data_IF_452638022125
#
_entry.id   IF_452638022125
#
_cell.length_a   1.000
_cell.length_b   1.000
_cell.length_c   1.000
_cell.angle_alpha   90.00
_cell.angle_beta   90.00
_cell.angle_gamma   90.00
#
_symmetry.space_group_name_H-M   'P 1'
#
loop_
_entity.id
_entity.type
_entity.pdbx_description
1 polymer ?
#
# COMPACT_ATOMS: atom_id res chain seq x y z
N UNK A 1 21.43 34.19 10.96
CA UNK A 1 21.15 32.86 9.99
C UNK A 1 22.12 32.49 9.01
N UNK A 2 22.28 31.82 9.07
CA UNK A 2 23.99 31.65 7.45
C UNK A 2 22.75 30.99 6.32
N UNK A 3 23.04 31.77 5.50
CA UNK A 3 22.66 31.89 3.99
C UNK A 3 22.44 30.61 3.51
N UNK A 4 21.17 30.04 2.22
CA UNK A 4 21.36 28.36 2.19
C UNK A 4 22.61 28.01 1.32
N UNK A 5 23.39 29.34 0.71
CA UNK A 5 24.83 29.21 -0.02
C UNK A 5 25.74 28.00 1.20
N UNK A 6 25.84 28.87 2.46
CA UNK A 6 26.36 28.65 2.93
C UNK A 6 26.39 27.48 3.66
N UNK A 7 24.86 27.14 4.16
CA UNK A 7 24.66 25.98 4.87
C UNK A 7 25.02 24.80 3.49
N UNK A 8 25.02 24.75 2.31
CA UNK A 8 25.25 23.37 1.35
C UNK A 8 26.85 23.53 1.82
N UNK A 9 27.77 24.28 1.81
CA UNK A 9 29.33 23.80 1.94
C UNK A 9 29.71 23.06 3.02
N UNK A 10 28.97 23.46 4.42
CA UNK A 10 29.20 22.95 5.40
C UNK A 10 29.36 21.17 5.65
N UNK A 11 28.52 20.62 4.93
CA UNK A 11 28.42 18.80 5.03
C UNK A 11 29.58 18.62 3.46
N UNK A 12 29.93 19.43 2.69
CA UNK A 12 31.36 19.35 2.28
C UNK A 12 32.83 19.21 2.69
N UNK A 13 32.45 20.46 3.79
CA UNK A 13 33.56 20.26 4.51
C UNK A 13 33.76 19.58 5.78
N UNK A 14 32.85 18.90 6.08
CA UNK A 14 32.61 17.98 7.14
C UNK A 14 32.97 16.61 6.68
N UNK A 15 32.81 16.30 5.33
CA UNK A 15 33.84 15.10 5.11
C UNK A 15 35.17 14.76 5.13
N UNK A 16 35.78 16.09 4.49
CA UNK A 16 37.08 16.06 5.05
C UNK A 16 37.86 16.77 5.98
N UNK A 17 37.09 16.94 7.16
CA UNK A 17 37.47 18.05 8.12
C UNK A 17 37.82 16.53 9.64
N UNK A 18 39.05 17.04 10.24
CA UNK A 18 39.43 16.25 11.42
C UNK A 18 38.64 16.28 12.47
N UNK A 19 38.00 15.09 13.24
CA UNK A 19 37.45 14.49 14.48
C UNK A 19 36.36 16.14 15.09
N UNK A 20 37.52 16.60 15.99
CA UNK A 20 37.03 17.88 16.64
C UNK A 20 36.11 19.42 15.20
N UNK A 21 36.98 19.44 14.12
CA UNK A 21 36.37 20.06 13.48
C UNK A 21 35.10 19.33 12.85
N UNK A 22 34.67 18.82 12.85
CA UNK A 22 33.69 17.33 12.21
C UNK A 22 32.60 18.15 13.64
N UNK A 23 32.32 17.76 14.68
CA UNK A 23 31.78 18.08 15.64
C UNK A 23 31.39 20.00 15.70
N UNK A 24 32.19 20.48 15.42
CA UNK A 24 32.24 21.83 15.35
C UNK A 24 30.80 22.48 14.03
N UNK A 25 31.27 21.98 12.91
CA UNK A 25 30.11 21.92 11.83
C UNK A 25 28.92 21.27 11.83
N UNK A 26 28.88 20.20 12.77
CA UNK A 26 27.76 19.41 13.38
C UNK A 26 26.69 20.44 13.97
N UNK A 27 27.32 20.85 15.59
CA UNK A 27 26.93 21.93 16.57
C UNK A 27 26.03 23.04 14.91
N UNK A 28 27.25 23.71 14.21
CA UNK A 28 26.70 24.51 13.34
C UNK A 28 25.53 24.24 12.73
N UNK A 29 25.53 23.11 11.98
CA UNK A 29 24.21 22.83 11.29
C UNK A 29 22.96 22.49 12.18
N UNK A 30 23.31 21.96 13.32
CA UNK A 30 22.03 21.50 14.06
C UNK A 30 21.60 22.92 14.55
N UNK A 31 22.58 23.89 14.68
CA UNK A 31 21.77 25.32 15.34
C UNK A 31 21.22 26.17 13.95
N UNK A 32 21.53 26.17 12.97
CA UNK A 32 20.89 26.19 12.09
C UNK A 32 19.88 26.02 11.18
N UNK A 33 19.68 24.13 11.34
CA UNK A 33 18.50 23.39 11.04
C UNK A 33 17.54 23.42 12.17
N UNK A 34 16.53 24.34 12.24
CA UNK A 34 15.75 23.77 12.95
C UNK A 34 14.75 22.30 12.58
N UNK A 35 15.12 21.24 13.72
CA UNK A 35 14.38 20.38 13.87
C UNK A 35 13.09 20.11 14.68
N UNK A 36 12.63 19.54 13.92
CA UNK A 36 11.23 18.64 15.16
C UNK A 36 11.49 18.04 16.14
N UNK A 37 11.04 18.58 17.20
CA UNK A 37 11.03 18.23 18.36
C UNK A 37 10.78 16.44 18.30
N UNK A 38 11.47 15.13 18.42
CA UNK A 38 11.35 13.79 18.63
C UNK A 38 11.15 13.52 20.18
N UNK A 39 10.14 13.45 20.64
CA UNK A 39 9.43 13.02 21.61
C UNK A 39 10.02 11.07 21.69
N UNK A 40 10.72 11.15 23.14
CA UNK A 40 11.57 10.02 23.03
C UNK A 40 10.68 9.01 24.05
N UNK A 41 8.88 9.04 24.29
CA UNK A 41 8.40 8.11 24.87
C UNK A 41 8.08 6.99 24.05
N UNK A 42 8.13 5.63 24.75
CA UNK A 42 7.32 4.63 23.86
C UNK A 42 6.19 4.74 24.11
N UNK A 43 5.67 4.40 22.89
CA UNK A 43 4.24 4.12 22.81
C UNK A 43 3.48 2.82 22.96
N UNK A 44 2.97 3.25 24.16
CA UNK A 44 1.73 2.21 25.05
C UNK A 44 0.59 2.06 24.57
N UNK A 45 -0.29 0.77 23.62
CA UNK A 45 -1.53 0.39 23.54
C UNK A 45 -2.49 0.62 24.82
N UNK A 46 -2.00 0.61 25.53
CA UNK A 46 -2.80 0.00 27.19
C UNK A 46 -3.13 1.68 27.65
N UNK A 47 -2.44 2.59 27.15
CA UNK A 47 -2.61 3.92 28.15
C UNK A 47 -3.36 4.72 27.35
N UNK A 48 -3.62 4.34 25.94
CA UNK A 48 -5.12 4.45 25.17
C UNK A 48 -6.29 4.08 25.88
N UNK A 49 -7.56 5.04 25.81
CA UNK A 49 -8.39 4.80 26.08
C UNK A 49 -9.24 3.68 24.67
N UNK A 50 -10.49 3.44 25.23
CA UNK A 50 -10.94 2.38 23.69
C UNK A 50 -11.60 3.09 22.82
N UNK A 51 -12.32 3.94 23.30
CA UNK A 51 -13.15 5.14 22.37
C UNK A 51 -11.90 5.84 21.92
N UNK A 52 -10.94 6.27 22.04
CA UNK A 52 -9.75 6.97 20.89
C UNK A 52 -9.33 5.84 20.35
N UNK A 53 -8.97 4.52 20.60
CA UNK A 53 -8.47 3.49 19.83
C UNK A 53 -9.65 3.77 18.75
N UNK A 54 -10.93 3.15 19.09
CA UNK A 54 -12.17 3.08 17.89
C UNK A 54 -12.28 3.97 16.64
N UNK A 55 -11.58 5.41 17.91
CA UNK A 55 -12.01 6.40 16.57
C UNK A 55 -10.08 6.75 15.67
N UNK A 56 -9.19 6.26 16.21
CA UNK A 56 -7.47 6.07 14.91
C UNK A 56 -7.57 5.18 14.75
N UNK A 57 -7.89 3.89 15.22
CA UNK A 57 -7.30 2.61 14.54
C UNK A 57 -9.06 1.63 14.08
N UNK A 58 -10.33 2.32 14.60
CA UNK A 58 -11.55 1.56 14.13
C UNK A 58 -11.97 0.08 14.89
N UNK A 59 -10.40 -0.22 16.03
CA UNK A 59 -10.30 -1.17 16.75
C UNK A 59 -10.14 -0.63 18.21
N UNK A 60 -10.82 -1.67 18.98
CA UNK A 60 -10.64 -1.35 20.32
C UNK A 60 -9.47 -1.77 20.89
N UNK A 61 -8.78 -1.57 22.32
CA UNK A 61 -7.31 -2.15 22.55
C UNK A 61 -6.52 -3.51 22.56
N UNK A 62 -8.00 -4.57 23.05
CA UNK A 62 -8.20 -6.05 22.74
C UNK A 62 -8.13 -6.48 21.40
N UNK A 63 -8.70 -5.55 20.72
CA UNK A 63 -9.26 -5.68 19.50
C UNK A 63 -7.92 -6.15 18.48
N UNK A 64 -7.13 -4.69 18.82
CA UNK A 64 -5.50 -4.83 17.84
C UNK A 64 -4.70 -5.63 18.12
N UNK A 65 -4.78 -6.33 19.70
CA UNK A 65 -3.83 -7.41 20.51
C UNK A 65 -4.53 -8.75 19.83
N UNK A 66 -5.54 -8.62 19.38
CA UNK A 66 -6.17 -9.95 19.06
C UNK A 66 -5.68 -10.12 17.47
N UNK A 67 -5.92 -9.03 16.70
CA UNK A 67 -5.27 -8.64 15.14
C UNK A 67 -3.86 -8.77 15.24
N UNK A 68 -3.15 -8.55 16.54
CA UNK A 68 -1.30 -8.73 16.57
C UNK A 68 -1.37 -10.75 16.20
N UNK A 69 -1.58 -10.91 17.26
CA UNK A 69 -2.11 -12.37 17.07
C UNK A 69 -2.28 -13.61 16.24
N UNK A 70 -3.61 -12.83 15.26
CA UNK A 70 -4.44 -13.64 14.37
C UNK A 70 -3.34 -13.29 13.07
N UNK A 71 -2.38 -12.28 12.59
CA UNK A 71 -1.69 -11.38 11.68
C UNK A 71 -0.36 -12.60 11.84
N UNK A 72 -0.05 -12.84 13.15
CA UNK A 72 1.49 -13.32 12.90
C UNK A 72 2.39 -12.93 12.97
N UNK A 73 1.97 -11.52 14.09
CA UNK A 73 3.06 -10.41 13.38
C UNK A 73 4.21 -10.96 14.57
N UNK A 74 5.69 -10.18 14.47
CA UNK A 74 6.63 -10.83 15.08
C UNK A 74 6.44 -9.75 16.85
N UNK A 75 6.92 -10.36 17.79
CA UNK A 75 6.79 -9.62 18.91
C UNK A 75 7.52 -8.96 19.24
N UNK A 76 8.53 -8.40 18.44
CA UNK A 76 9.72 -7.46 18.14
C UNK A 76 9.94 -7.02 16.59
N UNK A 77 9.46 -6.01 16.10
CA UNK A 77 9.49 -5.72 14.19
C UNK A 77 10.55 -5.13 14.71
N UNK A 78 12.06 -5.63 13.69
CA UNK A 78 13.23 -4.82 13.68
C UNK A 78 13.47 -4.46 11.94
N UNK A 79 13.43 -3.25 11.91
CA UNK A 79 13.69 -2.98 10.20
C UNK A 79 14.99 -3.05 9.66
N UNK A 80 15.26 -2.41 8.60
CA UNK A 80 16.33 -2.99 8.16
C UNK A 80 17.30 -1.69 8.12
N UNK A 81 17.12 -0.45 9.25
CA UNK A 81 17.32 0.91 9.00
C UNK A 81 17.55 0.75 10.80
N UNK A 82 17.36 -0.91 11.40
CA UNK A 82 17.43 -1.17 12.70
C UNK A 82 16.13 -0.43 14.09
N UNK A 83 15.53 0.40 13.08
CA UNK A 83 14.70 0.82 14.00
C UNK A 83 13.61 -0.42 14.46
N UNK A 84 13.39 -0.91 16.19
CA UNK A 84 12.75 -1.39 16.65
C UNK A 84 11.42 -1.23 17.31
N UNK A 85 10.64 -1.66 17.43
CA UNK A 85 9.21 -1.35 17.58
C UNK A 85 8.27 -2.32 18.16
N UNK A 86 7.16 -2.55 19.07
CA UNK A 86 6.61 -3.69 19.73
C UNK A 86 5.71 -4.04 18.38
N UNK A 87 5.07 -5.17 18.23
CA UNK A 87 4.27 -5.59 17.18
C UNK A 87 3.06 -4.86 17.48
N UNK A 88 2.44 -4.90 18.49
CA UNK A 88 1.32 -3.53 18.80
C UNK A 88 1.37 -2.09 17.78
N UNK A 89 2.27 -1.50 18.37
CA UNK A 89 3.22 -0.43 17.91
C UNK A 89 2.75 -0.39 16.46
N UNK A 90 3.62 -1.22 16.03
CA UNK A 90 3.36 -1.49 14.58
C UNK A 90 2.52 -1.27 13.75
N UNK A 91 1.70 -2.13 13.93
CA UNK A 91 0.35 -2.51 13.76
C UNK A 91 -0.32 -1.47 13.76
N UNK A 92 -0.78 -0.74 15.01
CA UNK A 92 -1.23 0.69 15.51
C UNK A 92 -0.66 1.71 13.90
N UNK A 93 0.61 2.16 13.89
CA UNK A 93 0.88 2.96 12.82
C UNK A 93 0.30 2.32 11.44
N UNK A 94 -0.02 1.11 11.22
CA UNK A 94 -0.70 0.72 9.65
C UNK A 94 -1.88 0.65 9.60
N UNK A 95 -2.65 0.58 10.91
CA UNK A 95 -4.07 0.60 10.86
C UNK A 95 -4.54 2.51 10.82
N UNK A 96 -3.23 3.07 11.58
CA UNK A 96 -4.11 4.55 11.27
C UNK A 96 -3.85 5.04 9.96
N UNK A 97 -2.63 4.93 9.39
CA UNK A 97 -1.89 5.14 8.44
C UNK A 97 -3.52 4.37 6.92
N UNK A 98 -3.85 3.08 7.09
CA UNK A 98 -4.83 3.12 6.22
C UNK A 98 -6.68 2.79 6.40
N UNK A 99 -6.74 3.64 8.01
CA UNK A 99 -7.98 4.16 8.21
C UNK A 99 -8.62 5.75 7.54
N UNK A 100 -7.33 6.20 7.33
CA UNK A 100 -7.31 7.98 6.65
C UNK A 100 -6.38 7.88 5.75
N UNK A 101 -5.85 9.14 4.90
CA UNK A 101 -5.02 9.55 4.30
C UNK A 101 -4.15 10.31 5.33
N UNK A 102 -3.40 10.40 6.18
CA UNK A 102 -2.59 11.39 7.50
C UNK A 102 -1.21 11.53 6.96
N UNK A 103 -0.78 12.45 7.29
CA UNK A 103 0.71 13.39 7.08
C UNK A 103 1.72 12.22 8.26
N UNK A 104 2.71 11.60 7.53
CA UNK A 104 3.72 11.43 8.87
C UNK A 104 4.17 11.96 10.26
N UNK A 105 4.15 13.06 9.58
CA UNK A 105 4.11 14.62 10.52
C UNK A 105 3.02 14.56 11.61
N UNK A 106 1.89 14.41 11.60
CA UNK A 106 1.07 14.24 12.17
C UNK A 106 0.86 12.81 13.13
N UNK A 107 1.63 11.85 12.61
CA UNK A 107 1.11 10.40 13.23
C UNK A 107 2.53 10.65 14.52
N UNK A 108 3.61 11.39 14.24
CA UNK A 108 4.28 11.99 15.04
C UNK A 108 3.87 12.58 16.28
N UNK A 109 3.15 13.02 16.81
CA UNK A 109 2.72 13.23 17.83
C UNK A 109 1.73 12.07 18.63
N UNK A 110 1.60 11.23 17.73
CA UNK A 110 0.68 10.09 18.60
C UNK A 110 1.49 8.78 18.65
N UNK A 111 2.55 8.38 17.88
CA UNK A 111 3.83 7.20 17.72
C UNK A 111 5.32 8.15 18.62
N UNK A 112 5.26 9.15 18.82
CA UNK A 112 6.51 9.68 18.79
C UNK A 112 7.63 9.20 18.55
N UNK A 113 7.73 9.31 17.20
CA UNK A 113 8.89 8.29 16.25
C UNK A 113 8.96 9.46 14.94
N UNK A 114 10.50 9.62 15.10
CA UNK A 114 10.09 10.24 13.58
C UNK A 114 9.95 10.06 12.28
N UNK A 115 9.18 11.06 11.38
CA UNK A 115 8.51 10.27 9.82
C UNK A 115 9.07 9.25 9.73
N UNK A 116 10.40 9.07 9.53
CA UNK A 116 10.93 8.54 8.49
C UNK A 116 11.05 6.97 9.21
N UNK A 117 11.02 6.78 10.39
CA UNK A 117 11.10 6.03 11.34
C UNK A 117 9.81 5.09 11.37
N UNK A 118 9.01 6.08 10.98
CA UNK A 118 7.15 5.61 10.80
C UNK A 118 6.96 5.23 9.14
N UNK A 119 7.87 5.59 8.48
CA UNK A 119 7.60 5.32 7.15
C UNK A 119 8.18 4.05 7.13
N UNK A 120 9.23 4.16 7.22
CA UNK A 120 9.98 2.25 7.33
C UNK A 120 9.01 1.34 7.88
N UNK A 121 8.73 1.34 9.37
CA UNK A 121 8.07 0.39 9.98
C UNK A 121 6.87 0.25 8.94
N UNK A 122 5.91 1.50 8.66
CA UNK A 122 4.73 1.12 7.91
C UNK A 122 5.07 0.06 6.69
N UNK A 123 6.31 0.45 5.42
CA UNK A 123 6.34 -0.52 4.88
C UNK A 123 6.99 -2.10 4.67
N UNK A 124 7.96 -1.61 6.23
CA UNK A 124 8.01 -3.00 6.57
C UNK A 124 6.67 -4.48 6.91
N UNK A 125 5.95 -3.74 7.58
CA UNK A 125 4.63 -4.75 8.24
C UNK A 125 3.94 -4.97 6.91
N UNK A 126 3.58 -4.07 6.44
CA UNK A 126 3.07 -3.82 4.85
C UNK A 126 3.81 -5.42 3.90
N UNK A 127 5.01 -5.24 3.87
CA UNK A 127 5.66 -6.29 2.88
C UNK A 127 5.62 -7.49 3.32
N UNK A 128 5.63 -7.83 4.58
CA UNK A 128 5.64 -9.05 6.09
C UNK A 128 4.39 -9.58 5.63
N UNK A 129 3.41 -9.18 5.63
CA UNK A 129 1.90 -8.90 5.63
C UNK A 129 1.22 -9.70 3.96
N UNK A 130 2.03 -9.01 3.15
CA UNK A 130 2.09 -9.40 1.48
C UNK A 130 2.65 -10.31 1.37
N UNK A 131 4.05 -10.83 2.28
CA UNK A 131 4.82 -12.31 2.29
C UNK A 131 4.00 -13.33 2.64
N UNK A 132 3.17 -13.13 3.27
CA UNK A 132 2.63 -14.49 4.22
C UNK A 132 1.04 -14.52 4.09
N UNK A 133 0.26 -13.63 3.27
CA UNK A 133 -1.04 -13.48 3.03
C UNK A 133 -1.04 -13.15 1.59
N UNK A 134 -0.06 -13.35 0.84
CA UNK A 134 -0.37 -13.17 -0.76
C UNK A 134 -1.36 -14.22 -1.74
N UNK A 135 -1.61 -15.46 -0.78
CA UNK A 135 -2.01 -16.11 -1.69
C UNK A 135 -3.15 -16.12 -1.69
N UNK A 136 -3.58 -15.71 0.34
CA UNK A 136 -5.01 -15.06 -0.07
C UNK A 136 -5.70 -14.02 -0.03
N UNK A 137 -4.79 -13.11 -0.51
CA UNK A 137 -4.70 -11.64 -1.08
C UNK A 137 -4.58 -11.84 -2.75
N UNK A 138 -4.44 -12.80 -3.56
CA UNK A 138 -4.16 -12.64 -5.33
C UNK A 138 -5.34 -13.15 -5.62
N UNK A 139 -6.10 -14.80 -4.93
CA UNK A 139 -7.26 -15.23 -5.10
C UNK A 139 -7.13 -16.29 -4.02
N UNK A 140 -8.15 -15.97 -3.49
CA UNK A 140 -8.81 -16.97 -2.50
C UNK A 140 -9.51 -17.61 -3.38
N UNK A 141 -9.62 -19.07 -3.40
CA UNK A 141 -10.26 -19.81 -4.10
C UNK A 141 -11.77 -20.21 -3.57
N UNK A 142 -11.28 -20.23 -1.78
CA UNK A 142 -11.98 -21.42 -0.70
C UNK A 142 -13.07 -19.86 -0.64
N UNK A 143 -13.07 -18.34 -0.68
CA UNK A 143 -13.99 -17.21 -0.08
C UNK A 143 -14.25 -17.33 -1.17
N UNK A 144 -13.95 -17.07 -3.01
CA UNK A 144 -14.57 -16.76 -4.20
C UNK A 144 -15.62 -17.66 -4.32
N UNK A 145 -14.98 -18.75 -4.59
CA UNK A 145 -15.73 -19.92 -5.29
C UNK A 145 -17.29 -20.37 -4.25
N UNK A 146 -17.34 -20.56 -3.28
CA UNK A 146 -18.58 -20.23 -2.41
C UNK A 146 -19.69 -19.35 -2.48
N UNK A 147 -18.60 -18.16 -2.32
CA UNK A 147 -19.26 -16.50 -2.34
C UNK A 147 -19.93 -16.11 -3.71
N UNK A 148 -19.77 -17.23 -5.15
CA UNK A 148 -20.07 -16.56 -6.08
C UNK A 148 -21.01 -16.66 -7.00
N UNK A 149 -22.05 -15.54 -6.96
CA UNK A 149 -23.70 -16.27 -7.06
C UNK A 149 -23.89 -14.60 -8.39
N UNK A 150 -23.54 -15.08 -9.58
CA UNK A 150 -24.30 -14.48 -10.62
C UNK A 150 -23.63 -13.16 -11.46
N UNK A 151 -22.79 -12.73 -10.72
CA UNK A 151 -22.03 -11.58 -11.58
C UNK A 151 -20.59 -11.57 -10.87
N UNK A 152 -19.75 -11.35 -12.12
CA UNK A 152 -17.97 -10.92 -12.25
C UNK A 152 -17.92 -9.68 -13.00
N UNK A 153 -17.49 -8.60 -12.21
CA UNK A 153 -17.27 -7.55 -12.72
C UNK A 153 -15.61 -7.30 -13.11
N UNK A 154 -15.02 -7.07 -14.13
CA UNK A 154 -13.42 -6.94 -14.19
C UNK A 154 -13.66 -5.09 -13.65
N UNK A 155 -12.69 -5.28 -12.31
CA UNK A 155 -12.66 -3.84 -12.06
C UNK A 155 -11.42 -3.30 -12.06
N UNK A 156 -10.95 -1.98 -12.34
CA UNK A 156 -9.96 -1.29 -12.50
C UNK A 156 -10.06 -0.96 -11.44
N UNK A 157 -8.82 -0.94 -10.31
CA UNK A 157 -8.61 0.23 -9.46
C UNK A 157 -7.17 0.84 -9.94
N UNK A 158 -7.47 1.95 -9.88
CA UNK A 158 -6.86 3.70 -9.82
C UNK A 158 -6.57 4.03 -8.58
N UNK A 159 -5.50 4.34 -8.33
CA UNK A 159 -4.49 5.36 -7.00
C UNK A 159 -4.89 6.37 -7.71
N UNK A 160 -5.48 7.02 -6.63
CA UNK A 160 -5.42 8.58 -6.74
C UNK A 160 -4.51 9.14 -6.00
N UNK A 161 -3.78 9.80 -7.06
CA UNK A 161 -2.59 10.55 -6.28
C UNK A 161 -2.95 11.88 -6.36
N UNK A 162 -2.32 12.66 -5.68
CA UNK A 162 -2.70 14.23 -5.30
C UNK A 162 -1.15 14.84 -6.45
N UNK A 163 -1.64 16.12 -7.21
CA UNK A 163 -0.89 16.31 -8.24
C UNK A 163 0.27 17.08 -7.45
N UNK A 164 1.94 16.50 -8.00
CA UNK A 164 2.72 16.86 -8.13
C UNK A 164 3.14 16.66 -9.65
N UNK A 165 3.32 17.77 -10.07
CA UNK A 165 3.69 18.27 -11.22
C UNK A 165 5.49 17.77 -11.24
N UNK A 166 5.39 16.76 -12.60
CA UNK A 166 6.99 16.91 -12.94
C UNK A 166 7.14 16.72 -14.34
N UNK A 167 8.24 17.43 -14.31
CA UNK A 167 8.30 18.32 -16.11
C UNK A 167 9.11 16.84 -17.02
N UNK A 168 8.24 16.08 -17.13
CA UNK A 168 8.41 14.76 -18.10
C UNK A 168 7.19 14.56 -19.11
N UNK A 169 7.40 14.97 -20.12
CA UNK A 169 6.40 15.04 -20.86
C UNK A 169 5.96 13.31 -22.02
N UNK A 170 6.98 12.66 -21.78
CA UNK A 170 6.61 11.19 -21.90
C UNK A 170 5.97 10.30 -21.03
N UNK A 171 6.09 10.36 -19.70
CA UNK A 171 6.23 9.23 -18.38
C UNK A 171 4.74 9.67 -18.10
N UNK A 172 4.29 11.08 -18.48
CA UNK A 172 3.00 11.53 -18.36
C UNK A 172 2.18 10.74 -19.17
N UNK A 173 2.47 10.68 -20.40
CA UNK A 173 1.05 9.42 -21.12
C UNK A 173 0.94 7.59 -20.60
N UNK A 174 2.09 7.22 -20.33
CA UNK A 174 2.14 5.82 -19.55
C UNK A 174 1.16 5.79 -18.23
N UNK A 175 1.05 6.93 -16.82
CA UNK A 175 0.61 7.54 -16.43
C UNK A 175 -1.20 7.90 -16.51
N UNK A 176 -1.39 7.67 -17.46
CA UNK A 176 -2.77 8.60 -17.78
C UNK A 176 -3.55 7.89 -18.91
N UNK A 177 -4.90 7.78 -18.32
CA UNK A 177 -5.60 6.32 -19.35
C UNK A 177 -6.52 7.39 -20.46
N UNK A 178 -5.94 6.40 -21.38
CA UNK A 178 -6.17 7.28 -22.87
C UNK A 178 -7.43 8.24 -23.13
N UNK A 179 -8.59 7.18 -22.99
CA UNK A 179 -9.74 8.17 -23.25
C UNK A 179 -10.53 8.93 -22.30
N UNK A 180 -10.07 8.95 -20.81
CA UNK A 180 -10.56 9.72 -19.84
C UNK A 180 -9.54 10.62 -19.18
N UNK A 181 -8.31 10.28 -19.34
CA UNK A 181 -7.25 11.37 -19.25
C UNK A 181 -7.56 11.68 -17.51
N UNK A 182 -7.50 10.53 -17.12
CA UNK A 182 -7.31 10.28 -15.73
C UNK A 182 -6.00 9.24 -15.26
N UNK A 183 -5.35 9.98 -13.94
CA UNK A 183 -4.47 9.71 -13.05
C UNK A 183 -4.72 8.70 -13.27
N UNK A 184 -4.15 6.95 -13.41
CA UNK A 184 -4.13 6.17 -13.63
C UNK A 184 -2.72 5.19 -13.51
N UNK A 185 -1.80 5.51 -12.10
CA UNK A 185 -0.80 4.97 -12.19
C UNK A 185 -1.29 3.17 -11.42
N UNK A 186 -0.48 2.37 -12.15
CA UNK A 186 -1.08 1.25 -12.16
C UNK A 186 -2.00 0.61 -12.21
N UNK A 187 -2.90 -0.32 -13.55
CA UNK A 187 -4.32 -0.66 -13.34
C UNK A 187 -3.83 -2.07 -13.05
N UNK A 188 -4.61 -2.30 -12.39
CA UNK A 188 -4.95 -3.66 -11.36
C UNK A 188 -6.04 -4.61 -12.06
N UNK A 189 -6.14 -5.79 -12.22
CA UNK A 189 -7.06 -6.21 -12.60
C UNK A 189 -7.54 -6.76 -11.51
N UNK A 190 -9.15 -6.48 -11.03
CA UNK A 190 -9.52 -7.28 -9.75
C UNK A 190 -10.91 -7.91 -10.11
N UNK A 191 -11.46 -8.67 -10.07
CA UNK A 191 -12.79 -9.20 -9.47
C UNK A 191 -13.36 -9.21 -8.58
N UNK A 192 -14.69 -8.05 -9.03
CA UNK A 192 -15.84 -8.17 -8.27
C UNK A 192 -16.57 -9.10 -7.90
N UNK A 193 -16.63 -9.52 -6.64
CA UNK A 193 -17.42 -10.83 -5.86
C UNK A 193 -18.87 -10.22 -5.85
N UNK A 194 -19.88 -10.97 -5.61
CA UNK A 194 -20.89 -10.31 -5.72
C UNK A 194 -21.39 -9.95 -3.69
N UNK A 195 -20.75 -9.75 -3.19
CA UNK A 195 -21.09 -9.29 -1.90
C UNK A 195 -20.29 -7.80 -2.32
N UNK A 196 -19.61 -7.37 -3.46
CA UNK A 196 -19.32 -6.30 -3.88
C UNK A 196 -17.91 -5.91 -2.90
N UNK A 197 -17.46 -7.05 -3.04
CA UNK A 197 -15.69 -7.47 -2.70
C UNK A 197 -14.97 -7.23 -3.98
N UNK A 198 -13.92 -6.67 -3.89
CA UNK A 198 -12.99 -6.30 -4.22
C UNK A 198 -11.86 -7.17 -4.85
N UNK A 199 -11.47 -8.31 -5.38
CA UNK A 199 -10.60 -8.94 -5.56
C UNK A 199 -9.40 -8.88 -6.57
N UNK A 200 -8.73 -8.36 -5.82
CA UNK A 200 -7.13 -8.50 -6.74
C UNK A 200 -6.80 -9.51 -7.44
N UNK A 201 -6.89 -9.62 -8.68
CA UNK A 201 -6.19 -11.22 -9.46
C UNK A 201 -4.74 -10.99 -10.38
N UNK A 202 -4.85 -9.68 -11.32
CA UNK A 202 -3.73 -9.48 -11.72
C UNK A 202 -3.17 -7.86 -11.40
N UNK A 203 -1.93 -7.47 -11.80
CA UNK A 203 -1.57 -6.05 -10.94
C UNK A 203 -0.54 -5.53 -11.94
N UNK A 204 -0.34 -3.95 -11.78
CA UNK A 204 0.17 -2.88 -12.46
C UNK A 204 0.77 -3.42 -13.77
N UNK A 205 -0.45 -2.99 -15.21
CA UNK A 205 -0.30 -1.93 -16.07
C UNK A 205 -0.48 -1.20 -16.55
N UNK A 206 0.13 -0.40 -17.42
CA UNK A 206 0.44 0.92 -17.91
C UNK A 206 -1.10 1.00 -18.25
N UNK A 207 -1.54 1.95 -17.70
CA UNK A 207 -2.76 3.15 -17.97
C UNK A 207 -3.14 3.46 -19.30
N UNK A 208 -2.61 3.50 -20.21
CA UNK A 208 -3.02 3.78 -21.90
C UNK A 208 -3.26 3.01 -22.07
N UNK A 209 -3.44 1.39 -21.82
CA UNK A 209 -3.46 0.23 -22.15
C UNK A 209 -5.26 -0.22 -21.92
N UNK A 210 -5.86 -0.68 -23.23
CA UNK A 210 -7.12 -0.85 -23.85
C UNK A 210 -7.53 -2.13 -22.40
N UNK A 211 -8.74 -2.18 -22.01
CA UNK A 211 -9.64 -3.26 -20.72
C UNK A 211 -9.39 -4.58 -21.35
N UNK A 212 -8.93 -4.79 -23.22
CA UNK A 212 -8.52 -6.06 -23.65
C UNK A 212 -7.32 -6.49 -23.30
N UNK A 213 -6.89 -5.73 -23.25
CA UNK A 213 -4.73 -5.78 -23.11
C UNK A 213 -4.72 -6.12 -21.77
N UNK A 214 -5.18 -5.92 -20.88
CA UNK A 214 -5.34 -5.83 -19.13
C UNK A 214 -5.73 -7.16 -19.10
N UNK A 215 -6.82 -7.88 -19.65
CA UNK A 215 -7.30 -9.33 -19.55
C UNK A 215 -6.47 -10.32 -20.08
N UNK A 216 -6.49 -9.93 -21.44
CA UNK A 216 -4.86 -10.94 -22.22
C UNK A 216 -3.91 -10.82 -21.52
N UNK A 217 -3.51 -9.74 -20.94
CA UNK A 217 -2.20 -9.86 -20.27
C UNK A 217 -2.07 -10.63 -18.81
N UNK A 218 -3.33 -10.85 -18.04
CA UNK A 218 -3.43 -11.01 -16.90
C UNK A 218 -3.90 -13.33 -16.75
N UNK A 219 -4.34 -13.40 -18.24
CA UNK A 219 -4.69 -14.58 -18.51
C UNK A 219 -5.34 -15.13 -17.77
N UNK A 220 -6.72 -14.30 -17.31
CA UNK A 220 -7.78 -14.56 -16.63
C UNK A 220 -8.51 -15.29 -16.83
N UNK A 221 -9.02 -15.17 -18.43
CA UNK A 221 -9.92 -16.31 -19.13
C UNK A 221 -9.39 -17.91 -18.81
N UNK A 222 -7.67 -17.74 -18.80
CA UNK A 222 -6.93 -19.19 -19.36
C UNK A 222 -7.13 -19.76 -18.09
N UNK A 223 -7.36 -18.71 -16.75
CA UNK A 223 -7.34 -19.09 -15.54
C UNK A 223 -8.44 -20.08 -15.48
N UNK A 224 -9.74 -19.35 -15.56
CA UNK A 224 -11.20 -19.57 -15.17
C UNK A 224 -11.83 -20.85 -16.17
N UNK A 225 -11.43 -21.07 -17.05
CA UNK A 225 -11.74 -22.25 -18.18
C UNK A 225 -10.63 -23.38 -17.32
N UNK A 226 -9.25 -23.50 -16.65
CA UNK A 226 -8.76 -24.59 -16.32
C UNK A 226 -9.53 -24.84 -14.79
N UNK A 227 -10.53 -24.17 -14.36
CA UNK A 227 -11.13 -24.27 -13.58
C UNK A 227 -12.58 -24.37 -13.64
N UNK A 228 -13.25 -24.73 -14.71
CA UNK A 228 -14.34 -24.73 -15.29
C UNK A 228 -15.24 -26.01 -14.85
N UNK A 229 -14.92 -26.37 -13.49
CA UNK A 229 -15.55 -27.45 -12.71
C UNK A 229 -16.13 -26.59 -11.80
N UNK A 230 -15.30 -25.66 -11.06
CA UNK A 230 -15.43 -24.86 -10.11
C UNK A 230 -16.73 -23.73 -10.51
N UNK A 231 -16.51 -23.07 -11.49
CA UNK A 231 -17.60 -21.89 -11.86
C UNK A 231 -18.14 -22.16 -12.89
N UNK A 232 -19.10 -23.20 -13.09
CA UNK A 232 -19.94 -23.86 -14.24
C UNK A 232 -21.26 -22.92 -14.22
N UNK A 233 -21.41 -22.52 -13.09
CA UNK A 233 -22.86 -21.44 -13.05
C UNK A 233 -22.61 -20.46 -12.99
N UNK A 234 -21.58 -19.77 -13.33
CA UNK A 234 -21.00 -18.29 -13.40
C UNK A 234 -21.19 -17.70 -14.81
N UNK A 235 -21.92 -16.56 -14.61
CA UNK A 235 -21.80 -15.06 -15.29
C UNK A 235 -20.46 -14.47 -15.08
N UNK A 236 -19.83 -14.03 -16.17
CA UNK A 236 -18.63 -13.17 -16.06
C UNK A 236 -19.01 -11.64 -16.79
N UNK A 237 -19.00 -11.16 -16.36
CA UNK A 237 -19.07 -9.69 -17.35
C UNK A 237 -18.12 -8.81 -17.57
N UNK A 238 -17.50 -9.24 -18.75
CA UNK A 238 -16.24 -8.43 -19.16
C UNK A 238 -16.51 -7.61 -19.96
N UNK A 239 -16.09 -6.08 -19.81
CA UNK A 239 -16.51 -4.67 -21.15
C UNK A 239 -18.01 -4.92 -21.52
N UNK A 240 -19.17 -5.13 -20.71
CA UNK A 240 -20.02 -4.69 -20.41
C UNK A 240 -21.23 -5.90 -21.85
N UNK A 241 -20.24 -6.96 -21.30
CA UNK A 241 -20.98 -8.41 -22.40
C UNK A 241 -20.34 -9.39 -21.30
N UNK A 242 -21.77 -10.38 -21.32
CA UNK A 242 -21.94 -11.25 -20.27
C UNK A 242 -21.53 -12.75 -20.62
N UNK A 243 -20.43 -12.95 -20.15
CA UNK A 243 -19.71 -14.85 -20.64
C UNK A 243 -20.65 -15.65 -20.01
N UNK A 244 -20.55 -16.80 -19.86
CA UNK A 244 -20.79 -17.93 -19.19
C UNK A 244 -19.62 -18.73 -19.21
N UNK A 245 -18.71 -19.30 -18.52
CA UNK A 245 -17.51 -19.80 -18.12
C UNK A 245 -18.10 -21.54 -18.50
N UNK A 246 -17.27 -21.85 -19.44
CA UNK A 246 -17.42 -22.88 -20.29
C UNK A 246 -18.50 -23.39 -21.70
N UNK A 247 -19.27 -22.26 -21.83
CA UNK A 247 -20.35 -22.26 -23.57
C UNK A 247 -19.37 -21.46 -24.55
N UNK A 248 -19.36 -19.99 -23.94
CA UNK A 248 -19.05 -19.21 -24.47
C UNK A 248 -17.74 -18.75 -24.82
N UNK A 249 -16.78 -19.49 -23.52
CA UNK A 249 -15.42 -18.61 -23.81
C UNK A 249 -14.70 -19.92 -24.68
N UNK A 250 -15.18 -21.01 -25.08
CA UNK A 250 -14.92 -22.29 -25.83
C UNK A 250 -14.82 -21.57 -27.55
N UNK A 251 -15.94 -20.82 -27.69
CA UNK A 251 -16.05 -20.17 -29.08
C UNK A 251 -14.92 -18.35 -29.53
N UNK A 252 -14.11 -18.31 -28.01
CA UNK A 252 -13.02 -17.29 -28.42
C UNK A 252 -12.01 -17.93 -28.83
N UNK A 253 -11.44 -19.49 -28.51
CA UNK A 253 -10.24 -20.10 -28.93
C UNK A 253 -10.25 -20.45 -30.43
N UNK A 254 -11.23 -20.31 -31.05
CA UNK A 254 -11.80 -20.78 -32.64
C UNK A 254 -11.12 -18.90 -33.71
N UNK A 255 -11.48 -18.05 -32.93
CA UNK A 255 -10.95 -17.41 -33.62
C UNK A 255 -9.85 -16.24 -33.67
#
# INVERSE_FOLDING_TARGET
MLSCQEIEVLPKKRHTSKFPQRLRLLRLLACVVERPIIPNVRFALQTITDADSRLKFRFDVAGVQRLVVALRLPEVVVTSSRDRCLASEALCITLCRMSYPRLYYDMMATFDRSRESICRIFNYVIDFLFDKWKELLYFCDSIVVPRLVIKFETCRITQKRDRVASSFADLQRLIYSGHKRRPCLNCFQAVTAPDGLCVHFWGAAEGSRHDTTLLRLSKLEAYLVARCDLFRDVLVMMTRRIWRVGVDMLRLQRQ
#
